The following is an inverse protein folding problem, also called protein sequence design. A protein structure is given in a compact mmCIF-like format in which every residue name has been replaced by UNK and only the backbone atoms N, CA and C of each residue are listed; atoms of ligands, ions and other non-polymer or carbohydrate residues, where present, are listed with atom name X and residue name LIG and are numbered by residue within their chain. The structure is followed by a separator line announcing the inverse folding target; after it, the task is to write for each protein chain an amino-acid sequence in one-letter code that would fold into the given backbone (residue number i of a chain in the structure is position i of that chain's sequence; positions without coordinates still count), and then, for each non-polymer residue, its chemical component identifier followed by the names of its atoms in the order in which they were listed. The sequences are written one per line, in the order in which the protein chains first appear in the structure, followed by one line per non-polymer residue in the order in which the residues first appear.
data_IF_911724533125
#
_entry.id   IF_911724533125
#
_cell.length_a   1.000
_cell.length_b   1.000
_cell.length_c   1.000
_cell.angle_alpha   90.00
_cell.angle_beta   90.00
_cell.angle_gamma   90.00
#
_symmetry.space_group_name_H-M   'P 1'
#
loop_
_entity.id
_entity.type
_entity.pdbx_description
1 polymer ?
#
# COMPACT_ATOMS: atom_id res chain seq x y z
N UNK A 1 -1.10 -4.63 16.91
CA UNK A 1 -0.17 -4.12 15.45
C UNK A 1 -1.16 -3.36 14.60
N UNK A 2 -1.09 -1.84 14.92
CA UNK A 2 -2.16 -0.77 14.22
C UNK A 2 -1.96 -0.67 12.98
N UNK A 3 -3.17 -1.51 12.34
CA UNK A 3 -3.42 -1.16 10.70
C UNK A 3 -3.12 0.13 9.75
N UNK A 4 -3.56 1.02 10.86
CA UNK A 4 -4.00 2.35 10.48
C UNK A 4 -2.69 2.97 10.41
N UNK A 5 -1.75 3.15 11.25
CA UNK A 5 -0.26 3.15 10.90
C UNK A 5 0.55 2.96 9.64
N UNK A 6 0.08 1.60 9.82
CA UNK A 6 0.75 0.52 8.54
C UNK A 6 0.25 1.14 7.17
N UNK A 7 -0.77 1.59 7.23
CA UNK A 7 -1.27 2.33 6.27
C UNK A 7 -0.92 3.55 5.79
N UNK A 8 -0.74 4.69 6.80
CA UNK A 8 -0.41 5.82 6.55
C UNK A 8 1.43 5.92 6.53
N UNK A 9 2.27 4.53 6.83
CA UNK A 9 3.69 4.89 6.16
C UNK A 9 4.05 4.47 5.17
N UNK A 10 2.92 3.39 4.48
CA UNK A 10 2.68 2.87 2.87
C UNK A 10 2.65 4.03 2.49
N UNK A 11 1.70 4.81 2.93
CA UNK A 11 1.18 6.02 1.55
C UNK A 11 2.22 6.90 1.83
N UNK A 12 3.22 7.59 3.41
CA UNK A 12 4.26 8.55 2.69
C UNK A 12 4.93 7.86 1.92
N UNK A 13 5.53 6.90 2.01
CA UNK A 13 6.57 5.94 1.74
C UNK A 13 5.99 6.32 -0.23
N UNK A 14 5.25 6.03 -0.60
CA UNK A 14 4.97 5.62 -2.10
C UNK A 14 4.73 7.20 -2.18
N UNK A 15 4.35 8.22 -1.90
CA UNK A 15 4.33 9.47 -1.61
C UNK A 15 5.34 10.26 -1.94
N UNK A 16 6.34 9.78 -1.36
CA UNK A 16 7.73 10.30 -1.25
C UNK A 16 8.96 9.43 -2.67
N UNK A 17 8.42 8.13 -3.26
CA UNK A 17 9.14 7.65 -4.33
C UNK A 17 8.63 8.16 -5.41
N UNK A 18 6.89 8.46 -5.15
CA UNK A 18 6.33 8.71 -6.56
C UNK A 18 6.93 10.46 -6.95
N UNK A 19 7.39 11.52 -5.61
CA UNK A 19 8.18 12.80 -5.88
C UNK A 19 9.02 12.30 -6.68
N UNK A 20 9.76 11.46 -6.71
CA UNK A 20 11.14 10.84 -6.78
C UNK A 20 11.35 10.71 -8.40
N UNK A 21 10.07 10.39 -9.21
CA UNK A 21 9.73 10.05 -10.55
C UNK A 21 9.27 8.77 -10.61
N UNK A 22 9.06 7.68 -9.69
CA UNK A 22 8.24 6.63 -9.97
C UNK A 22 6.83 6.46 -10.19
N UNK A 23 6.05 5.29 -11.48
CA UNK A 23 5.21 5.85 -11.27
C UNK A 23 4.24 4.98 -10.07
N UNK A 24 3.01 5.39 -9.69
CA UNK A 24 2.47 5.09 -8.67
C UNK A 24 2.11 3.61 -7.92
N UNK A 25 2.39 2.93 -9.25
CA UNK A 25 2.32 0.69 -8.70
C UNK A 25 3.95 0.93 -8.27
N UNK A 26 4.91 1.48 -8.61
CA UNK A 26 6.07 1.01 -8.65
C UNK A 26 6.63 1.60 -7.59
N UNK A 27 5.91 3.05 -6.96
CA UNK A 27 6.42 4.04 -6.10
C UNK A 27 5.34 2.52 -4.18
N UNK A 28 4.07 2.34 -4.74
CA UNK A 28 3.63 1.12 -3.81
C UNK A 28 4.38 0.03 -3.60
N UNK A 29 5.06 -0.46 -4.66
CA UNK A 29 5.95 -2.03 -4.62
C UNK A 29 7.04 -1.34 -3.64
N UNK A 30 7.86 -0.55 -4.10
CA UNK A 30 9.07 -0.43 -3.32
C UNK A 30 8.99 -0.09 -2.23
N UNK A 31 8.16 0.81 -1.33
CA UNK A 31 7.65 1.45 -0.09
C UNK A 31 6.92 -0.17 0.48
N UNK A 32 6.40 -0.76 -0.08
CA UNK A 32 6.12 -2.17 0.59
C UNK A 32 7.25 -3.35 0.84
N UNK A 33 8.12 -2.93 -0.05
CA UNK A 33 9.30 -3.80 0.13
C UNK A 33 10.43 -3.43 1.07
N UNK A 34 10.65 -2.19 1.02
CA UNK A 34 11.43 -1.15 2.09
C UNK A 34 10.59 -2.04 3.71
N UNK A 35 9.27 -2.00 3.42
CA UNK A 35 8.04 -1.56 5.18
C UNK A 35 8.42 -3.42 5.11
N UNK A 36 8.66 -4.17 4.51
CA UNK A 36 8.77 -5.71 4.48
C UNK A 36 10.19 -5.69 5.65
N UNK A 37 11.32 -5.55 4.21
CA UNK A 37 12.66 -5.84 5.20
C UNK A 37 12.95 -5.23 6.25
N UNK A 38 12.51 -3.74 6.53
CA UNK A 38 12.47 -3.09 7.92
C UNK A 38 11.81 -4.37 8.89
N UNK A 39 10.42 -5.06 8.97
CA UNK A 39 10.37 -5.95 9.26
C UNK A 39 10.80 -7.51 9.36
N UNK A 40 11.66 -7.49 8.62
CA UNK A 40 12.21 -9.11 8.25
C UNK A 40 13.24 -9.52 9.89
N UNK A 41 13.69 -8.24 10.12
CA UNK A 41 14.77 -8.75 11.59
C UNK A 41 13.56 -8.64 12.54
N UNK A 42 12.84 -7.97 13.17
CA UNK A 42 12.19 -7.50 14.04
C UNK A 42 10.54 -8.32 14.02
N UNK A 43 9.87 -8.30 13.35
CA UNK A 43 8.60 -8.54 12.27
C UNK A 43 8.33 -9.77 12.85
N UNK A 44 7.31 -9.91 13.66
CA UNK A 44 6.28 -11.74 13.47
C UNK A 44 5.62 -11.85 12.22
N UNK A 45 5.02 -13.30 12.38
CA UNK A 45 4.07 -13.35 11.19
C UNK A 45 3.07 -12.82 11.04
N UNK A 46 2.33 -11.96 11.69
CA UNK A 46 1.00 -11.25 11.84
C UNK A 46 1.50 -9.70 11.47
N UNK A 47 2.40 -9.42 11.35
CA UNK A 47 2.65 -7.99 11.05
C UNK A 47 2.93 -7.80 9.49
N UNK A 48 3.86 -9.01 8.76
CA UNK A 48 3.52 -9.10 7.27
C UNK A 48 2.64 -10.00 6.51
N UNK A 49 1.32 -10.42 7.14
CA UNK A 49 0.07 -10.37 7.08
C UNK A 49 -0.41 -9.11 6.44
N UNK A 50 -0.21 -8.45 7.65
CA UNK A 50 -0.84 -7.19 7.85
C UNK A 50 -0.88 -6.32 6.78
N UNK A 51 0.79 -6.12 6.69
CA UNK A 51 1.32 -5.36 5.33
C UNK A 51 1.04 -5.99 4.02
N UNK A 52 0.89 -7.38 3.73
CA UNK A 52 0.30 -7.79 2.43
C UNK A 52 -1.22 -7.65 2.28
N UNK A 53 -1.90 -7.14 3.53
CA UNK A 53 -3.41 -7.33 2.89
C UNK A 53 -3.40 -5.47 2.81
N UNK A 54 -2.70 -4.84 3.58
CA UNK A 54 -2.38 -3.01 3.30
C UNK A 54 -1.80 -2.98 1.93
N UNK A 55 -0.47 -3.44 1.46
CA UNK A 55 -0.77 -3.14 0.13
C UNK A 55 -1.46 -4.30 -1.11
N UNK A 56 -2.14 -4.91 -0.71
CA UNK A 56 -3.15 -5.42 -2.04
C UNK A 56 -4.28 -4.30 -1.87
N UNK A 57 -5.08 -3.92 -0.08
CA UNK A 57 -5.68 -2.35 -0.96
C UNK A 57 -5.27 -1.67 -1.62
N UNK A 58 -4.05 -1.15 -1.23
CA UNK A 58 -3.30 -0.03 -1.74
C UNK A 58 -3.39 -0.18 -3.67
N UNK A 59 -2.57 -1.35 -3.93
CA UNK A 59 -3.08 -1.80 -5.46
C UNK A 59 -4.02 -1.53 -5.94
N UNK A 60 -5.61 -2.60 -5.22
CA UNK A 60 -6.81 -2.62 -5.88
C UNK A 60 -7.47 -1.24 -6.06
N UNK A 61 -6.76 0.02 -5.44
CA UNK A 61 -7.09 1.23 -5.81
C UNK A 61 -6.62 2.27 -6.69
N UNK A 62 -5.30 1.91 -7.00
CA UNK A 62 -4.58 2.32 -8.31
C UNK A 62 -4.98 1.54 -9.46
N UNK A 63 -4.85 0.40 -9.72
CA UNK A 63 -5.25 -0.77 -10.86
C UNK A 63 -6.17 -1.59 -10.53
N UNK A 64 -7.65 -1.50 -10.43
CA UNK A 64 -9.02 -2.04 -10.13
C UNK A 64 -8.94 -3.33 -11.42
N UNK A 65 -8.15 -3.15 -12.16
CA UNK A 65 -8.00 -4.51 -13.32
C UNK A 65 -6.95 -5.49 -12.84
N UNK A 66 -6.27 -5.21 -12.19
CA UNK A 66 -4.79 -6.36 -11.80
C UNK A 66 -5.44 -7.64 -10.53
N UNK A 67 -6.16 -7.84 -10.09
CA UNK A 67 -5.92 -8.61 -9.02
C UNK A 67 -7.47 -9.59 -8.98
N UNK A 68 -7.34 -10.43 -9.92
CA UNK A 68 -8.53 -11.56 -8.98
C UNK A 68 -8.96 -12.23 -7.87
N UNK A 69 -8.63 -11.50 -6.95
CA UNK A 69 -9.10 -12.02 -5.67
C UNK A 69 -10.34 -11.29 -5.51
N UNK A 70 -11.91 -12.44 -6.14
CA UNK A 70 -12.65 -11.77 -5.23
C UNK A 70 -13.15 -12.19 -3.72
N UNK A 71 -13.03 -11.10 -3.15
CA UNK A 71 -13.79 -10.91 -1.43
C UNK A 71 -13.81 -9.53 -1.61
N UNK A 72 -15.41 -9.77 -1.41
CA UNK A 72 -16.48 -8.87 -1.30
C UNK A 72 -15.87 -7.73 0.18
N UNK A 73 -15.76 -6.01 0.02
CA UNK A 73 -15.49 -5.36 1.24
C UNK A 73 -16.84 -4.58 0.23
N UNK A 74 -17.59 -4.65 0.74
CA UNK A 74 -18.76 -3.47 1.06
C UNK A 74 -18.06 -2.76 1.87
N UNK A 75 -18.02 -1.12 1.27
CA UNK A 75 -17.95 -0.65 2.25
C UNK A 75 -17.04 0.79 2.53
N UNK A 76 -15.79 0.79 1.63
CA UNK A 76 -15.12 1.27 1.56
C UNK A 76 -14.78 3.03 1.51
N UNK A 77 -15.00 3.65 2.53
CA UNK A 77 -14.79 5.36 2.76
C UNK A 77 -13.83 5.56 3.10
N UNK A 78 -12.47 5.12 2.00
CA UNK A 78 -11.26 5.94 2.19
C UNK A 78 -10.43 6.34 1.04
N UNK A 79 -10.41 7.49 1.50
CA UNK A 79 -9.79 8.70 0.66
C UNK A 79 -8.65 8.21 -0.24
N UNK A 80 -8.79 8.92 -1.53
CA UNK A 80 -7.53 8.19 -2.71
C UNK A 80 -6.49 8.48 -2.09
N UNK A 81 -5.35 7.39 -2.51
CA UNK A 81 -4.31 7.09 -1.70
C UNK A 81 -2.97 8.45 -2.03
N UNK A 82 -3.48 8.98 -3.50
CA UNK A 82 -2.49 9.74 -4.19
C UNK A 82 -3.99 10.63 -4.97
N UNK A 83 -4.20 12.02 -4.54
CA UNK A 83 -4.55 13.25 -5.35
C UNK A 83 -4.33 13.03 -6.70
N UNK A 84 -4.40 12.39 -7.85
CA UNK A 84 -4.75 12.71 -8.99
C UNK A 84 -4.73 14.44 -9.11
N UNK A 85 -3.69 15.03 -9.04
CA UNK A 85 -3.43 15.72 -9.53
C UNK A 85 -3.78 15.88 -11.38
N UNK A 86 -5.47 16.30 -11.77
CA UNK A 86 -5.59 16.06 -13.32
C UNK A 86 -4.63 17.24 -14.20
N UNK A 87 -4.30 16.78 -14.90
CA UNK A 87 -3.40 17.17 -16.72
C UNK A 87 -4.37 16.48 -17.81
#
# INVERSE_FOLDING_TARGET
MNTALLEELLRKKAQDLHSQGFTVVEAIDRAGDEIFNCMAGNGGHGSRFCLRMVLNGAKKRVSPESCGCTSSLEGDKSRPLIKCVGV
#
